data_IF_953918641145
#
_entry.id   IF_953918641145
#
_cell.length_a   1.000
_cell.length_b   1.000
_cell.length_c   1.000
_cell.angle_alpha   90.00
_cell.angle_beta   90.00
_cell.angle_gamma   90.00
#
_symmetry.space_group_name_H-M   'P 1'
#
loop_
_entity.id
_entity.type
_entity.pdbx_description
1 polymer ?
#
# COMPACT_ATOMS: atom_id res chain seq x y z
N UNK A 1 14.62 -9.13 5.57
CA UNK A 1 13.14 -9.38 5.63
C UNK A 1 12.93 -8.89 6.68
N UNK A 2 12.96 -9.68 8.09
CA UNK A 2 12.14 -9.63 9.36
C UNK A 2 11.79 -7.74 9.66
N UNK A 3 13.12 -7.43 9.53
CA UNK A 3 13.43 -5.72 9.77
C UNK A 3 11.94 -4.81 9.32
N UNK A 4 11.66 -5.16 7.97
CA UNK A 4 10.63 -4.97 6.78
C UNK A 4 9.62 -4.96 7.21
N UNK A 5 9.47 -6.35 7.35
CA UNK A 5 8.02 -6.95 7.92
C UNK A 5 7.37 -6.92 9.13
N UNK A 6 8.26 -6.22 10.79
CA UNK A 6 7.63 -6.47 11.54
C UNK A 6 6.45 -5.78 11.81
N UNK A 7 6.28 -4.80 11.17
CA UNK A 7 5.65 -3.60 11.33
C UNK A 7 4.36 -3.78 10.60
N UNK A 8 3.99 -5.00 9.71
CA UNK A 8 3.02 -5.12 8.80
C UNK A 8 2.18 -5.37 9.61
N UNK A 9 0.75 -4.56 9.50
CA UNK A 9 -0.51 -4.81 9.54
C UNK A 9 -1.22 -5.34 8.32
N UNK A 10 -1.69 -6.26 8.22
CA UNK A 10 -2.35 -7.29 6.94
C UNK A 10 -3.71 -7.45 7.68
N UNK A 11 -4.38 -7.91 6.64
CA UNK A 11 -5.86 -7.57 6.68
C UNK A 11 -6.80 -8.17 4.95
N UNK A 12 -7.14 -9.71 5.03
CA UNK A 12 -7.16 -10.39 4.43
C UNK A 12 -8.46 -11.28 4.54
N UNK A 13 -9.76 -11.09 3.97
CA UNK A 13 -10.18 -10.43 2.34
C UNK A 13 -9.79 -8.92 2.55
N UNK A 14 -9.73 -8.57 3.54
CA UNK A 14 -9.67 -7.05 3.88
C UNK A 14 -11.72 -6.39 4.08
N UNK A 15 -11.93 -5.68 4.09
CA UNK A 15 -12.75 -4.51 3.33
C UNK A 15 -12.84 -4.19 1.92
N UNK A 16 -14.02 -4.06 1.54
CA UNK A 16 -14.13 -3.48 -0.16
C UNK A 16 -12.91 -2.62 0.23
N UNK A 17 -12.44 -2.25 -1.27
CA UNK A 17 -11.91 -0.59 -1.83
C UNK A 17 -12.41 0.52 -1.22
N UNK A 18 -12.33 1.01 0.08
CA UNK A 18 -12.73 2.32 0.79
C UNK A 18 -11.50 3.61 0.30
N UNK A 19 -12.25 4.76 0.21
CA UNK A 19 -11.22 5.85 0.99
C UNK A 19 -11.24 6.52 -0.35
N UNK A 20 -11.52 6.06 -1.78
CA UNK A 20 -11.00 6.23 -3.16
C UNK A 20 -9.74 6.24 -3.48
N UNK A 21 -9.35 5.24 -3.13
CA UNK A 21 -7.99 4.62 -4.03
C UNK A 21 -8.41 4.28 -5.34
N UNK A 22 -7.19 4.11 -5.97
CA UNK A 22 -6.96 3.35 -7.44
C UNK A 22 -7.27 2.11 -7.35
N UNK A 23 -6.75 1.15 -6.31
CA UNK A 23 -6.60 -0.50 -6.66
C UNK A 23 -7.75 -1.12 -6.53
N UNK A 24 -8.97 -0.04 -6.34
CA UNK A 24 -10.55 -0.83 -6.11
C UNK A 24 -10.49 -0.92 -7.90
N UNK A 25 -10.44 -0.01 -8.24
CA UNK A 25 -10.95 -0.18 -10.28
C UNK A 25 -10.70 -1.14 -10.76
N UNK A 26 -9.13 -1.88 -10.07
CA UNK A 26 -8.55 -3.07 -10.68
C UNK A 26 -9.30 -4.28 -9.84
N UNK A 27 -9.66 -4.41 -8.75
CA UNK A 27 -10.39 -5.40 -8.21
C UNK A 27 -12.19 -5.53 -8.35
N UNK A 28 -12.59 -4.72 -8.86
CA UNK A 28 -13.54 -4.03 -9.61
C UNK A 28 -13.66 -4.59 -10.88
N UNK A 29 -12.50 -4.44 -11.80
CA UNK A 29 -12.80 -5.31 -13.11
C UNK A 29 -12.15 -6.85 -12.59
N UNK A 30 -11.71 -7.94 -11.84
CA UNK A 30 -11.40 -8.73 -11.62
C UNK A 30 -9.89 -9.12 -11.55
N UNK A 31 -9.06 -8.07 -11.41
CA UNK A 31 -8.06 -7.87 -11.40
C UNK A 31 -7.07 -7.89 -9.68
N UNK A 32 -6.55 -9.07 -9.51
CA UNK A 32 -5.64 -9.10 -8.44
C UNK A 32 -5.69 -7.45 -7.98
N UNK A 33 -5.51 -6.89 -6.82
CA UNK A 33 -4.88 -6.00 -6.50
C UNK A 33 -5.56 -5.42 -5.26
N UNK A 34 -4.64 -4.84 -4.08
CA UNK A 34 -4.38 -4.34 -2.96
C UNK A 34 -4.01 -3.18 -2.55
N UNK A 35 -4.71 -2.66 -1.59
CA UNK A 35 -4.21 -1.18 -0.95
C UNK A 35 -2.43 -1.60 0.03
N UNK A 36 -1.95 -0.63 -0.25
CA UNK A 36 -0.71 -0.40 0.69
C UNK A 36 -1.34 1.13 1.19
N UNK A 37 -1.04 1.14 2.10
CA UNK A 37 -1.33 2.16 3.72
C UNK A 37 0.36 2.44 4.15
N UNK A 38 0.88 3.85 4.42
CA UNK A 38 1.45 4.07 5.78
C UNK A 38 1.05 4.02 7.02
N UNK A 39 1.85 4.19 7.61
CA UNK A 39 1.29 4.73 9.03
C UNK A 39 0.45 6.24 9.26
N UNK A 40 -0.92 6.22 9.49
CA UNK A 40 -1.75 7.03 9.81
C UNK A 40 -2.16 7.95 10.22
N UNK A 41 -1.26 8.03 11.46
CA UNK A 41 -0.96 9.09 12.63
C UNK A 41 -2.29 10.05 12.45
N UNK A 42 -1.84 11.40 12.39
CA UNK A 42 -2.74 12.95 11.99
C UNK A 42 -3.75 12.92 10.54
N UNK A 43 -3.25 11.02 9.48
CA UNK A 43 -3.11 11.57 8.46
C UNK A 43 -4.64 12.47 7.86
N UNK A 44 -5.43 11.82 8.49
CA UNK A 44 -6.84 11.79 7.81
C UNK A 44 -8.03 13.23 9.01
N UNK A 45 -6.81 13.31 9.76
CA UNK A 45 -7.91 14.59 10.72
C UNK A 45 -7.21 15.55 10.66
N UNK A 46 -5.92 16.17 10.59
CA UNK A 46 -5.17 16.93 10.32
C UNK A 46 -4.53 17.44 9.00
N UNK A 47 -3.84 16.66 8.32
CA UNK A 47 -2.83 16.87 7.20
C UNK A 47 -4.07 16.42 5.87
N UNK A 48 -4.54 15.80 5.70
CA UNK A 48 -5.00 15.07 4.70
C UNK A 48 -6.38 16.13 4.08
N UNK A 49 -6.25 16.49 2.83
CA UNK A 49 -6.75 17.62 2.26
C UNK A 49 -6.93 19.13 3.15
N UNK A 50 -5.82 19.35 3.38
CA UNK A 50 -5.62 20.89 4.08
C UNK A 50 -4.34 21.34 3.32
N UNK A 51 -3.97 22.15 3.57
CA UNK A 51 -2.78 23.27 3.56
C UNK A 51 -1.71 22.66 4.01
N UNK A 52 -1.46 21.65 5.29
CA UNK A 52 -0.94 21.82 6.02
C UNK A 52 -0.02 20.34 5.63
N UNK A 53 -0.55 19.89 4.16
CA UNK A 53 -0.19 18.30 3.51
C UNK A 53 1.13 19.26 2.76
N UNK A 54 2.39 19.40 3.91
CA UNK A 54 3.65 19.60 3.66
C UNK A 54 5.13 19.16 3.82
N UNK A 55 6.24 19.10 2.99
CA UNK A 55 6.97 18.05 3.46
C UNK A 55 7.29 17.70 4.66
N UNK A 56 7.69 18.95 5.42
CA UNK A 56 7.44 18.79 7.03
C UNK A 56 6.86 17.68 7.88
N UNK A 57 6.03 17.17 7.45
CA UNK A 57 5.54 16.21 8.02
C UNK A 57 5.50 14.67 7.41
N UNK A 58 6.53 14.48 6.67
CA UNK A 58 6.95 12.94 5.89
C UNK A 58 7.92 12.92 7.16
N UNK A 59 7.52 11.10 7.38
CA UNK A 59 8.69 10.97 8.26
C UNK A 59 9.74 9.92 7.03
N UNK A 60 10.82 10.00 6.74
CA UNK A 60 11.72 10.01 5.53
C UNK A 60 11.93 8.64 6.12
N UNK A 61 12.09 8.24 7.27
CA UNK A 61 12.81 6.70 7.44
C UNK A 61 11.24 5.93 6.94
N UNK A 62 10.02 6.13 7.10
CA UNK A 62 8.90 5.62 6.72
C UNK A 62 8.83 5.40 4.86
N UNK A 63 9.30 6.53 4.63
CA UNK A 63 9.13 6.43 3.08
C UNK A 63 9.69 5.84 2.56
N UNK A 64 11.58 5.49 2.85
CA UNK A 64 12.54 4.84 2.74
C UNK A 64 11.88 3.26 2.68
N UNK A 65 11.33 3.09 3.89
CA UNK A 65 10.96 1.67 4.55
C UNK A 65 9.91 1.62 3.60
N UNK A 66 8.91 1.83 3.33
CA UNK A 66 7.66 1.75 2.32
C UNK A 66 8.15 1.55 0.67
N UNK A 67 8.98 2.10 0.55
CA UNK A 67 9.51 1.69 -0.98
C UNK A 67 10.22 1.07 -1.34
N UNK A 68 11.27 0.48 -0.18
CA UNK A 68 12.13 -0.74 0.07
C UNK A 68 10.83 -1.93 -0.37
N UNK A 69 9.98 -2.04 0.72
CA UNK A 69 8.97 -3.09 0.65
C UNK A 69 8.12 -3.14 -0.18
N UNK A 70 7.64 -2.06 -0.94
CA UNK A 70 7.05 -2.26 -2.71
C UNK A 70 8.07 -2.36 -3.71
N UNK A 71 9.26 -2.52 -3.49
CA UNK A 71 10.19 -2.72 -4.49
C UNK A 71 10.21 -4.47 -4.67
N UNK A 72 10.33 -4.82 -3.42
CA UNK A 72 10.65 -6.04 -2.65
C UNK A 72 9.13 -6.94 -3.47
N UNK A 73 8.41 -6.52 -2.86
CA UNK A 73 7.13 -6.98 -3.52
C UNK A 73 6.99 -6.67 -5.14
N UNK A 74 6.80 -5.61 -5.79
CA UNK A 74 7.17 -5.62 -7.12
C UNK A 74 8.23 -7.03 -7.59
N UNK A 75 9.45 -6.44 -7.48
CA UNK A 75 10.53 -7.71 -7.90
C UNK A 75 10.08 -8.95 -7.76
N UNK A 76 9.53 -9.31 -6.49
CA UNK A 76 8.95 -11.07 -6.38
C UNK A 76 7.89 -11.32 -7.49
N UNK A 77 7.20 -10.74 -7.63
CA UNK A 77 5.50 -10.07 -8.57
C UNK A 77 6.20 -10.67 -9.79
N UNK A 78 7.52 -10.23 -9.98
CA UNK A 78 7.91 -9.68 -11.53
C UNK A 78 8.81 -11.30 -11.78
N UNK A 79 9.40 -11.73 -10.52
CA UNK A 79 10.17 -13.08 -10.95
C UNK A 79 9.29 -14.57 -10.34
N UNK A 80 8.46 -14.11 -10.32
CA UNK A 80 7.31 -15.11 -10.18
C UNK A 80 7.26 -16.08 -11.57
N UNK A 81 7.71 -17.64 -11.44
CA UNK A 81 7.57 -18.19 -12.30
C UNK A 81 6.05 -18.84 -12.87
N UNK A 82 5.25 -18.15 -12.47
CA UNK A 82 3.36 -18.62 -12.07
C UNK A 82 2.82 -17.63 -12.23
N UNK A 83 2.31 -17.01 -13.86
CA UNK A 83 1.26 -15.68 -13.71
C UNK A 83 0.51 -15.89 -12.34
N UNK A 84 -0.34 -14.67 -11.68
CA UNK A 84 -1.34 -14.59 -11.14
C UNK A 84 -2.21 -15.35 -12.58
N UNK A 85 -3.61 -16.06 -11.68
CA UNK A 85 -4.76 -16.12 -12.41
C UNK A 85 -5.37 -14.71 -12.95
N UNK A 86 -6.11 -15.00 -14.23
CA UNK A 86 -6.65 -13.75 -14.83
C UNK A 86 -8.03 -14.46 -15.26
N UNK A 87 -8.56 -15.30 -14.81
CA UNK A 87 -9.88 -15.75 -14.75
C UNK A 87 -10.50 -15.62 -13.23
N UNK A 88 -10.14 -16.02 -11.90
CA UNK A 88 -10.56 -15.72 -10.96
C UNK A 88 -9.56 -14.73 -9.97
#
# INVERSE_FOLDING_TARGET
>A
PAVLTDELDVSFPGTPGGGGSDYAAFTCAGAPSFGLWSESWDYGTYTWHTNLDTLDKLAFDNVRHNAVLIAMLAYMASEDPELVDRER
#
